data_IF_615674903703
#
_entry.id   IF_615674903703
#
_cell.length_a   1.000
_cell.length_b   1.000
_cell.length_c   1.000
_cell.angle_alpha   90.00
_cell.angle_beta   90.00
_cell.angle_gamma   90.00
#
_symmetry.space_group_name_H-M   'P 1'
#
loop_
_entity.id
_entity.type
_entity.pdbx_description
1 polymer ?
#
# COMPACT_ATOMS: atom_id res chain seq x y z
N UNK A 1 -0.61 0.81 20.81
CA UNK A 1 -0.09 0.24 19.82
C UNK A 1 -0.25 0.01 18.64
N UNK A 2 0.96 0.43 17.29
CA UNK A 2 0.41 0.55 16.43
C UNK A 2 0.70 -0.57 15.80
N UNK A 3 0.00 -1.49 14.99
CA UNK A 3 -0.12 -2.67 14.09
C UNK A 3 1.23 -2.29 13.35
N UNK A 4 1.90 -3.85 13.26
CA UNK A 4 2.97 -3.37 12.73
C UNK A 4 2.80 -3.55 11.16
N UNK A 5 1.55 -3.35 10.47
CA UNK A 5 1.14 -3.30 9.10
C UNK A 5 1.97 -1.93 8.54
N UNK A 6 1.86 -0.98 9.05
CA UNK A 6 2.66 0.24 9.33
C UNK A 6 3.75 0.68 8.56
N UNK A 7 4.18 0.96 7.28
CA UNK A 7 5.42 1.17 6.62
C UNK A 7 5.69 -0.08 6.16
N UNK A 8 4.79 -1.05 6.18
CA UNK A 8 5.12 -1.95 4.90
C UNK A 8 4.42 -2.09 3.59
N UNK A 9 5.10 -2.20 2.55
CA UNK A 9 4.17 -2.61 1.01
C UNK A 9 2.89 -3.22 0.72
N UNK A 10 2.76 -3.00 0.15
CA UNK A 10 1.80 -4.62 -0.31
C UNK A 10 0.97 -4.12 -1.60
N UNK A 11 0.26 -5.26 -2.33
CA UNK A 11 -0.47 -4.85 -3.71
C UNK A 11 -1.77 -5.09 -3.30
N UNK A 12 -2.16 -4.69 -4.19
CA UNK A 12 -3.88 -4.05 -4.25
C UNK A 12 -4.34 -5.63 -5.16
N UNK A 13 -5.30 -6.33 -4.50
CA UNK A 13 -6.06 -7.16 -4.73
C UNK A 13 -7.22 -6.36 -5.66
N UNK A 14 -7.94 -5.65 -4.70
CA UNK A 14 -9.25 -4.53 -5.67
C UNK A 14 -8.99 -3.77 -5.27
N UNK A 15 -9.02 -2.83 -6.29
CA UNK A 15 -8.88 -1.41 -7.19
C UNK A 15 -9.68 -0.43 -6.24
N UNK A 16 -9.23 0.51 -5.50
CA UNK A 16 -10.04 1.97 -5.32
C UNK A 16 -10.44 2.59 -6.33
N UNK A 17 -11.68 2.84 -6.63
CA UNK A 17 -12.41 3.66 -7.08
C UNK A 17 -12.29 5.04 -7.35
N UNK A 18 -11.74 5.53 -5.89
CA UNK A 18 -11.87 7.18 -5.71
C UNK A 18 -11.71 7.48 -3.97
N UNK A 19 -11.72 8.51 -3.90
CA UNK A 19 -11.29 9.14 -2.44
C UNK A 19 -11.60 8.42 -1.41
N UNK A 20 -13.00 8.15 -1.63
CA UNK A 20 -13.87 7.27 -0.70
C UNK A 20 -14.59 6.14 -0.67
N UNK A 21 -13.65 5.45 -1.59
CA UNK A 21 -13.73 4.44 -2.43
C UNK A 21 -12.76 3.30 -1.47
N UNK A 22 -13.30 1.82 -1.35
CA UNK A 22 -12.79 1.12 -0.48
C UNK A 22 -11.60 0.05 -1.88
N UNK A 23 -10.85 -0.17 -1.65
CA UNK A 23 -10.29 -1.50 -1.98
C UNK A 23 -9.74 -2.46 -0.99
N UNK A 24 -8.68 -3.35 -1.27
CA UNK A 24 -8.32 -4.33 -0.94
C UNK A 24 -6.46 -4.20 -0.96
N UNK A 25 -5.90 -4.03 0.25
CA UNK A 25 -4.46 -4.91 -0.24
C UNK A 25 -3.65 -6.09 0.60
N UNK A 26 -3.14 -6.82 -0.38
CA UNK A 26 -2.41 -7.98 0.60
C UNK A 26 -1.02 -7.42 0.92
N UNK A 27 -0.70 -7.73 1.99
CA UNK A 27 0.42 -7.37 2.72
C UNK A 27 1.21 -8.57 3.11
N UNK A 28 2.31 -8.67 2.94
CA UNK A 28 3.16 -9.66 3.91
C UNK A 28 3.66 -9.48 4.72
N UNK A 29 3.25 -10.41 5.98
CA UNK A 29 3.65 -9.91 7.60
C UNK A 29 3.39 -10.97 7.93
N UNK A 30 4.21 -10.99 10.01
CA UNK A 30 4.19 -12.17 10.57
C UNK A 30 4.73 -13.45 9.81
N UNK A 31 4.98 -13.32 8.65
CA UNK A 31 5.57 -14.98 7.86
C UNK A 31 4.41 -15.62 7.04
N UNK A 32 3.27 -14.69 6.47
CA UNK A 32 2.42 -15.06 5.66
C UNK A 32 1.86 -13.90 4.96
N UNK A 33 0.75 -13.77 4.66
CA UNK A 33 0.08 -12.90 4.33
C UNK A 33 -1.32 -12.35 4.86
N UNK A 34 -1.55 -11.24 4.75
CA UNK A 34 -3.22 -10.66 5.17
C UNK A 34 -3.82 -9.32 4.13
N UNK A 35 -4.77 -9.73 4.08
CA UNK A 35 -5.54 -8.74 3.62
C UNK A 35 -6.41 -7.98 4.70
N UNK A 36 -6.26 -6.13 3.83
CA UNK A 36 -6.51 -5.08 4.75
C UNK A 36 -7.66 -4.76 3.64
N UNK A 37 -8.32 -3.59 4.55
CA UNK A 37 -9.18 -2.90 4.00
C UNK A 37 -8.51 -1.68 3.07
N UNK A 38 -8.21 -1.26 2.26
CA UNK A 38 -7.71 -0.15 1.63
C UNK A 38 -8.43 1.37 1.66
N UNK A 39 -7.79 2.53 1.42
CA UNK A 39 -8.23 3.73 1.36
C UNK A 39 -7.38 4.67 0.50
N UNK A 40 -7.39 5.61 -0.60
CA UNK A 40 -6.17 6.09 -0.89
C UNK A 40 -7.32 7.35 -1.29
N UNK A 41 -6.41 8.43 -1.18
CA UNK A 41 -6.85 9.55 -2.03
C UNK A 41 -6.88 9.79 -4.04
N UNK A 42 -6.88 9.08 -4.18
CA UNK A 42 -6.78 8.74 -5.61
C UNK A 42 -7.05 7.48 -6.24
N UNK A 43 -7.79 7.47 -7.30
CA UNK A 43 -8.28 6.01 -7.59
C UNK A 43 -6.50 4.97 -8.06
N UNK A 44 -6.98 3.81 -7.13
CA UNK A 44 -5.66 3.23 -7.75
C UNK A 44 -6.23 2.00 -8.62
N UNK A 45 -5.39 1.34 -9.33
CA UNK A 45 -5.77 -0.14 -10.12
C UNK A 45 -5.64 -1.51 -8.79
N UNK A 46 -6.26 -2.18 -9.42
CA UNK A 46 -5.99 -3.87 -8.95
C UNK A 46 -3.77 -3.86 -9.43
N UNK A 47 -3.11 -4.28 -8.73
CA UNK A 47 -1.73 -4.60 -8.97
C UNK A 47 -0.54 -3.75 -8.84
N UNK A 48 -1.68 -2.25 -8.06
CA UNK A 48 -0.70 -1.05 -7.95
C UNK A 48 0.06 -1.64 -6.71
N UNK A 49 2.16 -1.30 -6.72
CA UNK A 49 2.21 -1.92 -4.95
C UNK A 49 1.82 -0.47 -4.53
N UNK A 50 1.86 -0.55 -3.12
CA UNK A 50 1.24 0.40 -2.19
C UNK A 50 1.94 0.59 -0.96
N UNK A 51 2.35 1.57 -0.21
CA UNK A 51 2.85 1.46 1.28
C UNK A 51 1.49 2.08 1.67
N UNK A 52 1.50 0.94 3.45
CA UNK A 52 0.93 1.81 4.04
C UNK A 52 1.10 2.58 5.02
N UNK A 53 0.51 3.97 4.94
CA UNK A 53 1.32 5.27 5.52
C UNK A 53 0.41 5.57 7.28
N UNK A 54 -0.53 4.44 7.17
CA UNK A 54 -1.69 4.69 8.68
C UNK A 54 -2.27 3.50 8.50
N UNK A 55 -3.23 3.34 10.19
CA UNK A 55 -3.87 2.22 10.27
C UNK A 55 -4.96 2.70 11.26
N UNK A 56 -5.94 2.11 11.09
CA UNK A 56 -7.15 2.32 11.32
C UNK A 56 -8.19 1.01 12.66
N UNK A 57 -8.86 1.28 13.28
CA UNK A 57 -9.27 -0.20 13.72
C UNK A 57 -10.15 -0.70 12.90
N UNK A 58 -10.40 -1.97 12.75
CA UNK A 58 -11.32 -2.93 12.25
C UNK A 58 -10.26 -3.24 10.34
N UNK A 59 -9.12 -3.43 11.02
CA UNK A 59 -8.14 -3.69 9.67
C UNK A 59 -8.06 -2.89 8.44
N UNK A 60 -8.04 -1.59 8.50
CA UNK A 60 -8.41 -0.28 7.63
C UNK A 60 -6.99 0.46 7.52
N UNK A 61 -6.38 0.60 6.14
CA UNK A 61 -5.29 1.24 6.24
C UNK A 61 -5.43 1.87 4.66
N UNK A 62 -4.20 3.29 5.18
CA UNK A 62 -4.66 4.12 4.28
C UNK A 62 -3.30 4.21 3.29
N UNK A 63 -3.27 3.92 1.74
CA UNK A 63 -1.94 3.62 1.49
C UNK A 63 -1.83 4.93 0.45
N UNK A 64 -0.72 4.85 -0.18
CA UNK A 64 -0.40 5.70 -0.92
C UNK A 64 0.36 4.84 -2.69
N UNK A 65 0.65 5.04 -4.00
CA UNK A 65 1.11 4.82 -4.56
C UNK A 65 2.68 4.38 -4.07
N UNK A 66 3.32 3.15 -4.30
CA UNK A 66 4.73 3.28 -3.91
C UNK A 66 5.52 3.23 -5.37
N UNK A 67 6.52 4.17 -5.61
CA UNK A 67 7.46 4.74 -6.49
C UNK A 67 8.83 3.57 -6.19
N UNK A 68 9.25 2.44 -6.25
CA UNK A 68 10.73 2.03 -6.54
C UNK A 68 11.84 2.92 -6.90
N UNK A 69 12.59 3.68 -5.66
CA UNK A 69 13.61 4.53 -6.47
C UNK A 69 14.56 3.37 -7.80
N UNK A 70 14.60 3.84 -8.77
CA UNK A 70 15.73 3.02 -9.54
C UNK A 70 17.13 4.09 -9.93
N UNK A 71 18.11 3.62 -9.10
CA UNK A 71 19.15 4.13 -8.67
C UNK A 71 20.37 3.33 -9.53
N UNK A 72 21.01 4.65 -10.73
CA UNK A 72 21.81 3.97 -11.85
C UNK A 72 23.09 4.14 -10.80
N UNK A 73 24.56 3.24 -11.43
CA UNK A 73 25.30 3.49 -10.52
C UNK A 73 26.25 4.59 -10.55
N UNK A 74 25.48 5.31 -8.98
CA UNK A 74 26.27 6.03 -8.63
C UNK A 74 25.26 7.39 -7.99
N UNK A 75 24.15 6.80 -7.73
CA UNK A 75 22.82 7.25 -6.84
C UNK A 75 22.07 8.24 -7.71
N UNK A 76 22.15 8.02 -9.11
CA UNK A 76 21.64 9.09 -9.88
C UNK A 76 20.22 8.15 -10.17
N UNK A 77 18.84 8.97 -9.89
CA UNK A 77 17.43 8.82 -10.05
C UNK A 77 17.43 9.05 -11.29
N UNK A 78 16.84 7.51 -12.14
CA UNK A 78 16.56 7.64 -13.54
C UNK A 78 15.47 7.87 -13.39
N UNK A 79 14.55 8.86 -14.23
CA UNK A 79 13.14 9.43 -14.07
C UNK A 79 12.19 8.64 -15.16
#
# INVERSE_FOLDING_TARGET
>A
MTDPVQGLTGTLTTPIRGAHMLGEVLVAIRGGTEIYIARAAEALDAGTTVLVVAVHPGRIVDVVPWVPLDFGPGGETTK
#
